data_IF_058526750203
#
_entry.id   IF_058526750203
#
_cell.length_a   1.000
_cell.length_b   1.000
_cell.length_c   1.000
_cell.angle_alpha   90.00
_cell.angle_beta   90.00
_cell.angle_gamma   90.00
#
_symmetry.space_group_name_H-M   'P 1'
#
loop_
_entity.id
_entity.type
_entity.pdbx_description
1 polymer ?
#
# COMPACT_ATOMS: atom_id res chain seq x y z
N UNK A 1 -19.69 -44.22 24.70
CA UNK A 1 -19.96 -42.38 25.27
C UNK A 1 -18.58 -42.15 25.05
N UNK A 2 -18.23 -41.64 23.74
CA UNK A 2 -17.20 -40.77 23.07
C UNK A 2 -17.26 -39.60 23.63
N UNK A 3 -16.13 -39.08 23.94
CA UNK A 3 -15.59 -38.32 24.64
C UNK A 3 -15.34 -36.72 23.58
N UNK A 4 -16.01 -36.04 23.42
CA UNK A 4 -15.62 -35.15 22.44
C UNK A 4 -14.55 -33.88 22.59
N UNK A 5 -13.37 -33.91 22.04
CA UNK A 5 -12.28 -33.65 21.84
C UNK A 5 -12.41 -31.86 22.02
N UNK A 6 -11.86 -31.16 22.98
CA UNK A 6 -11.67 -29.79 22.71
C UNK A 6 -11.33 -28.86 21.73
N UNK A 7 -12.15 -28.25 20.93
CA UNK A 7 -11.10 -27.08 19.54
C UNK A 7 -10.56 -26.67 20.22
N UNK A 8 -9.51 -26.87 20.49
CA UNK A 8 -7.55 -25.89 20.24
C UNK A 8 -8.13 -24.59 19.65
N UNK A 9 -8.80 -23.31 20.46
CA UNK A 9 -8.58 -22.29 20.24
C UNK A 9 -7.21 -21.78 19.90
N UNK A 10 -6.60 -21.19 19.13
CA UNK A 10 -5.61 -20.77 18.76
C UNK A 10 -5.50 -19.59 19.00
N UNK A 11 -5.18 -19.03 19.80
CA UNK A 11 -5.51 -17.23 20.63
C UNK A 11 -4.56 -16.86 19.74
N UNK A 12 -5.17 -15.98 18.76
CA UNK A 12 -4.49 -14.98 17.81
C UNK A 12 -4.27 -13.84 19.15
N UNK A 13 -2.75 -13.78 19.24
CA UNK A 13 -2.62 -12.71 20.23
C UNK A 13 -2.94 -11.29 19.39
N UNK A 14 -4.12 -10.77 19.94
CA UNK A 14 -4.37 -9.42 19.83
C UNK A 14 -3.08 -8.29 19.75
N UNK A 15 -2.22 -8.34 19.05
CA UNK A 15 -1.71 -7.40 18.51
C UNK A 15 -2.03 -5.80 18.90
N UNK A 16 -1.69 -5.09 20.32
CA UNK A 16 -2.61 -4.30 20.85
C UNK A 16 -2.10 -2.91 20.21
N UNK A 17 -2.54 -1.65 19.83
CA UNK A 17 -2.17 -0.73 19.51
C UNK A 17 -0.90 -0.40 20.39
N UNK A 18 0.04 0.21 20.58
CA UNK A 18 1.29 0.19 20.20
C UNK A 18 2.69 -0.56 20.19
N UNK A 19 2.01 -1.73 19.63
CA UNK A 19 3.46 -2.50 18.86
C UNK A 19 3.70 -2.29 18.08
N UNK A 20 5.11 -2.78 17.41
CA UNK A 20 5.72 -2.36 16.01
C UNK A 20 6.40 -3.73 15.73
N UNK A 21 6.97 -4.00 14.37
CA UNK A 21 7.32 -5.51 13.64
C UNK A 21 7.91 -4.87 12.61
N UNK A 22 9.17 -5.73 11.93
CA UNK A 22 10.10 -5.07 10.74
C UNK A 22 8.62 -5.96 10.16
N UNK A 23 8.97 -6.10 8.61
CA UNK A 23 8.33 -6.82 7.75
C UNK A 23 8.34 -8.35 7.73
N UNK A 24 7.29 -9.29 7.54
CA UNK A 24 7.63 -10.44 7.05
C UNK A 24 8.03 -10.69 5.99
N UNK A 25 8.39 -12.60 5.57
CA UNK A 25 8.64 -12.60 4.71
C UNK A 25 7.92 -12.47 3.58
N UNK A 26 6.58 -12.53 3.76
CA UNK A 26 5.90 -12.33 2.77
C UNK A 26 5.13 -11.04 2.05
N UNK A 27 5.51 -10.21 3.05
CA UNK A 27 5.26 -8.63 2.64
C UNK A 27 6.83 -8.50 2.23
N UNK A 28 7.92 -8.63 2.51
CA UNK A 28 9.11 -8.41 1.52
C UNK A 28 8.69 -9.16 0.01
N UNK A 29 8.27 -10.56 0.32
CA UNK A 29 8.06 -11.00 -1.39
C UNK A 29 7.09 -9.78 -2.22
N UNK A 30 5.95 -9.58 -1.58
CA UNK A 30 5.26 -8.88 -2.36
C UNK A 30 5.41 -7.57 -2.31
N UNK A 31 6.37 -6.76 -2.08
CA UNK A 31 7.06 -5.81 -2.01
C UNK A 31 7.93 -5.51 -3.03
N UNK A 32 9.05 -6.68 -2.45
CA UNK A 32 10.05 -6.86 -4.40
C UNK A 32 9.48 -7.52 -5.57
N UNK A 33 8.00 -7.60 -5.55
CA UNK A 33 7.55 -8.08 -6.76
C UNK A 33 7.11 -6.58 -7.70
N UNK A 34 7.37 -5.53 -6.87
CA UNK A 34 6.79 -4.49 -7.30
C UNK A 34 8.09 -3.43 -7.15
N UNK A 35 8.85 -2.95 -6.04
CA UNK A 35 9.88 -2.28 -6.41
C UNK A 35 11.07 -2.80 -6.39
N UNK A 36 11.28 -4.35 -7.00
CA UNK A 36 12.99 -4.75 -7.16
C UNK A 36 13.88 -4.76 -5.58
N UNK A 37 14.92 -4.11 -6.16
CA UNK A 37 15.84 -3.47 -4.99
C UNK A 37 16.00 -1.91 -4.81
N UNK A 38 14.63 -1.68 -5.14
CA UNK A 38 14.97 -0.50 -5.12
C UNK A 38 14.40 0.12 -3.16
N UNK A 39 14.59 -0.74 -1.98
CA UNK A 39 14.05 -0.50 -1.17
C UNK A 39 15.20 -1.17 -0.22
N UNK A 40 15.02 -1.24 0.86
CA UNK A 40 15.85 -1.52 1.67
C UNK A 40 14.74 -1.90 2.95
N UNK A 41 14.73 -3.62 2.69
CA UNK A 41 13.31 -3.79 3.09
C UNK A 41 13.67 -4.34 4.75
N UNK A 42 14.62 -4.57 4.87
CA UNK A 42 15.29 -4.78 6.28
C UNK A 42 15.30 -3.92 7.54
N UNK A 43 14.77 -2.64 6.96
CA UNK A 43 15.32 -1.38 7.91
C UNK A 43 13.33 -1.07 7.60
N UNK A 44 12.30 -1.26 7.00
CA UNK A 44 11.41 -1.05 6.98
C UNK A 44 10.74 -1.36 8.56
N UNK A 45 10.10 -1.07 9.24
CA UNK A 45 9.45 -1.06 10.46
C UNK A 45 7.38 -0.61 9.99
N UNK A 46 6.89 -1.55 10.40
CA UNK A 46 5.52 -1.14 10.52
C UNK A 46 4.99 -0.72 12.54
N UNK A 47 4.11 -0.09 12.17
CA UNK A 47 3.40 -0.10 13.80
C UNK A 47 1.83 -0.09 13.70
N UNK A 48 1.72 -0.86 14.98
CA UNK A 48 0.28 -0.84 15.49
C UNK A 48 -0.03 0.43 16.44
N UNK A 49 -0.44 1.81 15.37
CA UNK A 49 -0.38 3.28 16.25
C UNK A 49 -0.24 4.52 15.66
N UNK A 50 -0.43 5.28 16.28
CA UNK A 50 -0.24 6.87 15.51
C UNK A 50 0.88 7.39 15.52
N UNK A 51 1.44 7.69 13.95
CA UNK A 51 3.00 9.05 13.92
C UNK A 51 2.58 9.71 14.73
N UNK A 52 1.40 10.31 14.74
CA UNK A 52 1.00 11.78 15.46
C UNK A 52 0.99 11.69 17.05
N UNK A 53 1.54 12.46 18.17
CA UNK A 53 1.49 12.17 19.15
C UNK A 53 -0.05 12.56 19.67
N UNK A 54 -0.09 11.83 20.64
CA UNK A 54 -1.70 11.85 21.39
C UNK A 54 -2.76 10.85 20.73
N UNK A 55 -1.93 10.15 19.69
CA UNK A 55 -3.48 9.26 18.71
C UNK A 55 -3.74 10.65 17.80
N UNK A 56 -3.24 11.45 17.75
CA UNK A 56 -4.45 12.05 16.49
C UNK A 56 -4.32 11.82 15.62
N UNK A 57 -3.30 11.07 14.61
CA UNK A 57 -3.91 10.49 13.23
C UNK A 57 -5.14 10.26 13.22
N UNK A 58 -5.79 10.18 12.44
CA UNK A 58 -7.54 9.45 11.86
C UNK A 58 -7.01 7.73 11.73
N UNK A 59 -8.21 7.07 12.49
CA UNK A 59 -7.91 5.47 12.60
C UNK A 59 -7.89 5.28 11.43
N UNK A 60 -8.39 5.49 10.49
CA UNK A 60 -8.97 4.79 9.04
C UNK A 60 -7.78 5.42 7.78
N UNK A 61 -6.98 6.25 8.87
CA UNK A 61 -5.44 6.75 7.65
C UNK A 61 -4.56 6.20 7.89
N UNK A 62 -3.79 5.05 7.36
CA UNK A 62 -2.12 4.69 7.06
C UNK A 62 -1.36 6.17 6.81
N UNK A 63 -0.01 6.05 7.53
CA UNK A 63 1.25 7.07 7.44
C UNK A 63 2.16 6.34 6.91
N UNK A 64 2.99 7.37 5.93
CA UNK A 64 4.35 6.57 5.91
C UNK A 64 5.52 7.80 6.12
N UNK A 65 5.86 8.48 7.05
CA UNK A 65 5.97 10.17 6.84
C UNK A 65 7.91 9.95 6.95
N UNK A 66 8.38 8.75 7.53
CA UNK A 66 9.44 8.83 8.29
C UNK A 66 10.39 7.66 7.59
N UNK A 67 9.36 6.47 6.03
CA UNK A 67 9.92 5.61 6.05
C UNK A 67 9.57 4.21 6.75
N UNK A 68 8.47 4.51 7.59
CA UNK A 68 7.89 3.15 8.85
C UNK A 68 6.80 3.50 8.23
N UNK A 69 5.98 2.52 8.34
CA UNK A 69 4.52 2.43 8.47
C UNK A 69 3.59 2.61 9.32
N UNK A 70 2.55 3.30 9.66
CA UNK A 70 1.90 3.26 10.58
C UNK A 70 0.71 3.17 10.51
N UNK A 71 -0.25 2.00 10.77
CA UNK A 71 -1.60 1.99 11.03
C UNK A 71 -1.78 1.52 12.09
N UNK A 72 -3.56 1.70 12.14
CA UNK A 72 -4.30 2.06 13.42
C UNK A 72 -4.90 0.70 13.24
N UNK A 73 -6.72 0.93 12.70
CA UNK A 73 -7.59 0.25 12.40
C UNK A 73 -7.40 -0.65 10.75
N UNK A 74 -6.19 -0.21 10.23
CA UNK A 74 -6.24 -1.13 9.18
C UNK A 74 -4.70 -1.82 9.49
N UNK A 75 -4.73 -2.12 10.22
CA UNK A 75 -3.22 -2.82 11.12
C UNK A 75 -3.42 -4.38 10.78
N UNK A 76 -2.41 -5.35 10.32
CA UNK A 76 -2.69 -6.87 10.36
C UNK A 76 -1.22 -7.18 10.52
N UNK A 77 -1.16 -8.41 10.94
CA UNK A 77 0.07 -9.11 11.18
C UNK A 77 1.08 -9.40 9.99
N UNK A 78 0.01 -9.80 8.84
CA UNK A 78 0.95 -9.90 7.66
C UNK A 78 0.00 -9.85 6.78
N UNK A 79 0.28 -8.63 5.80
CA UNK A 79 -0.56 -7.79 4.81
C UNK A 79 -0.49 -8.60 3.52
N UNK A 80 0.41 -10.05 3.54
CA UNK A 80 0.98 -10.81 2.36
C UNK A 80 -0.17 -11.53 2.30
N UNK A 81 -0.66 -12.09 3.85
CA UNK A 81 -1.74 -12.82 3.71
C UNK A 81 -2.97 -12.42 4.00
N UNK A 82 -3.56 -10.79 3.91
CA UNK A 82 -4.43 -10.57 4.21
C UNK A 82 -5.57 -10.07 2.98
N UNK A 83 -6.78 -9.63 2.98
CA UNK A 83 -7.49 -9.10 1.89
C UNK A 83 -6.98 -8.36 0.89
N UNK A 84 -7.61 -8.20 -0.73
CA UNK A 84 -6.87 -7.18 -1.58
C UNK A 84 -6.85 -6.00 -1.45
N UNK A 85 -7.82 -5.38 -0.14
CA UNK A 85 -8.05 -4.57 0.19
C UNK A 85 -6.62 -3.73 0.75
N UNK A 86 -6.04 -4.56 2.30
CA UNK A 86 -5.09 -4.47 3.04
C UNK A 86 -4.14 -4.94 2.29
N UNK A 87 -3.79 -5.20 1.12
CA UNK A 87 -2.87 -5.56 0.33
C UNK A 87 -1.73 -4.26 -0.66
N UNK A 88 -3.67 -3.96 -1.19
CA UNK A 88 -3.39 -2.54 -2.11
C UNK A 88 -2.84 -1.28 -0.90
N UNK A 89 -3.36 -1.20 0.20
CA UNK A 89 -3.11 -0.31 0.82
C UNK A 89 -1.40 -0.32 1.88
N UNK A 90 -0.90 -1.36 1.63
CA UNK A 90 0.39 -1.49 1.95
C UNK A 90 1.17 -1.70 1.02
N UNK A 91 0.90 -1.80 -0.22
CA UNK A 91 1.77 -1.18 -1.41
C UNK A 91 1.73 0.41 -1.55
N UNK A 92 0.81 0.92 -1.15
CA UNK A 92 0.55 2.35 -1.33
C UNK A 92 1.28 3.00 -0.64
N UNK A 93 0.97 2.50 0.84
CA UNK A 93 2.69 2.97 2.04
C UNK A 93 4.16 2.79 1.66
N UNK A 94 4.05 1.26 1.08
CA UNK A 94 5.44 1.12 0.66
C UNK A 94 5.57 1.90 -0.54
N UNK A 95 5.02 2.93 -1.34
CA UNK A 95 5.50 3.08 -2.26
C UNK A 95 5.81 4.55 -1.91
N UNK A 96 5.66 5.25 -0.43
CA UNK A 96 6.25 6.27 -0.01
C UNK A 96 7.44 6.08 0.46
N UNK A 97 7.63 4.86 1.17
CA UNK A 97 9.45 3.85 1.50
C UNK A 97 10.21 4.37 0.39
N UNK A 98 9.69 3.81 -1.00
CA UNK A 98 10.39 3.81 -2.24
C UNK A 98 10.95 5.01 -2.32
N UNK A 99 9.32 6.80 -2.49
CA UNK A 99 9.79 7.74 -2.72
C UNK A 99 10.84 8.42 -1.77
N UNK A 100 11.04 7.75 -0.55
CA UNK A 100 11.81 8.48 0.58
C UNK A 100 13.24 8.03 0.17
N UNK A 101 13.35 7.18 -0.34
CA UNK A 101 14.52 6.48 -0.64
C UNK A 101 15.31 6.85 -1.97
N UNK A 102 14.12 7.32 -2.72
CA UNK A 102 14.73 8.24 -3.67
C UNK A 102 14.81 10.01 -3.43
N UNK A 103 14.87 10.29 -2.13
CA UNK A 103 15.81 11.35 -1.64
C UNK A 103 14.37 12.73 -2.00
N UNK A 104 12.88 11.78 -1.67
CA UNK A 104 11.59 12.76 -2.10
C UNK A 104 11.28 13.25 -0.20
N UNK A 105 10.80 14.26 -0.09
CA UNK A 105 10.41 14.78 1.63
C UNK A 105 9.12 14.33 1.96
N UNK A 106 9.11 12.82 1.92
CA UNK A 106 7.93 12.67 2.31
C UNK A 106 7.13 13.22 3.01
N UNK A 107 7.77 13.77 4.46
CA UNK A 107 6.94 14.27 5.54
C UNK A 107 6.33 16.06 5.05
N UNK A 108 7.46 16.70 4.52
CA UNK A 108 7.30 18.38 4.01
C UNK A 108 5.78 17.72 3.28
N UNK A 109 5.61 17.12 1.71
CA UNK A 109 4.42 16.82 0.92
C UNK A 109 3.55 15.99 1.87
N UNK A 110 3.86 15.01 3.12
CA UNK A 110 2.53 14.57 3.60
C UNK A 110 1.88 15.25 4.11
N UNK A 111 2.33 16.47 4.84
CA UNK A 111 1.76 17.97 5.76
C UNK A 111 0.29 18.54 4.59
N UNK A 112 0.95 18.44 3.24
CA UNK A 112 0.17 19.02 2.48
C UNK A 112 -0.72 18.16 1.34
N UNK A 113 -0.31 16.82 1.89
CA UNK A 113 -1.60 16.28 1.21
C UNK A 113 -3.46 16.23 1.34
N UNK A 114 -3.45 16.59 2.63
CA UNK A 114 -4.49 16.31 3.39
C UNK A 114 -5.74 17.35 1.71
N UNK A 115 -4.80 18.34 1.17
CA UNK A 115 -6.08 18.48 -0.01
C UNK A 115 -5.43 17.84 -1.50
N UNK A 116 -4.63 17.01 -1.54
CA UNK A 116 -4.19 16.46 -2.65
C UNK A 116 -5.45 15.16 -2.92
N UNK A 117 -6.07 15.14 -4.18
CA UNK A 117 -6.59 14.10 -4.56
C UNK A 117 -5.73 13.17 -5.00
N UNK A 118 -6.37 12.08 -4.40
CA UNK A 118 -5.95 10.32 -4.86
C UNK A 118 -6.23 10.06 -6.59
N UNK A 119 -7.70 10.72 -6.98
CA UNK A 119 -8.00 10.51 -8.19
C UNK A 119 -6.75 11.26 -9.56
N UNK A 120 -6.60 10.09 -9.92
CA UNK A 120 -5.57 10.26 -11.20
C UNK A 120 -6.28 9.78 -12.61
N UNK A 121 -5.60 10.18 -13.87
CA UNK A 121 -5.64 10.04 -15.05
C UNK A 121 -4.33 9.51 -15.67
N UNK A 122 -4.62 8.28 -16.17
CA UNK A 122 -3.23 7.80 -17.08
C UNK A 122 -3.46 8.44 -18.55
N UNK A 123 -2.45 9.68 -18.91
CA UNK A 123 -2.59 10.14 -20.25
C UNK A 123 -0.65 10.60 -20.75
N UNK A 124 -0.72 9.32 -20.52
CA UNK A 124 0.97 9.09 -21.45
C UNK A 124 2.20 9.75 -20.69
N UNK A 125 2.15 10.95 -19.44
CA UNK A 125 3.15 11.06 -19.11
C UNK A 125 4.14 9.89 -17.93
N UNK A 126 5.09 10.23 -18.20
CA UNK A 126 5.68 9.22 -16.74
C UNK A 126 5.52 9.24 -15.33
N UNK A 127 5.52 7.98 -14.58
CA UNK A 127 5.09 8.05 -13.20
C UNK A 127 5.35 9.49 -12.67
N UNK A 128 6.65 9.74 -12.33
CA UNK A 128 7.06 10.69 -11.77
C UNK A 128 6.90 12.13 -11.98
N UNK A 129 6.27 12.36 -12.94
CA UNK A 129 5.49 13.76 -13.30
C UNK A 129 4.08 13.74 -12.32
N UNK A 130 3.44 12.62 -11.98
CA UNK A 130 2.18 12.72 -11.13
C UNK A 130 2.82 13.17 -9.79
N UNK A 131 1.91 14.10 -8.91
CA UNK A 131 2.23 13.88 -7.50
C UNK A 131 2.36 12.84 -6.36
N UNK A 132 2.83 13.04 -5.59
CA UNK A 132 3.24 11.90 -4.26
C UNK A 132 2.16 10.84 -4.40
N UNK A 133 0.92 11.58 -4.02
CA UNK A 133 0.30 10.68 -3.38
C UNK A 133 -0.76 9.49 -4.69
N UNK A 134 -0.69 10.67 -5.80
CA UNK A 134 -1.08 9.93 -7.14
C UNK A 134 -0.14 8.91 -7.87
N UNK A 135 1.10 8.85 -7.45
CA UNK A 135 2.24 8.14 -7.70
C UNK A 135 2.16 6.62 -6.56
N UNK A 136 1.88 6.65 -5.51
CA UNK A 136 1.42 5.68 -4.65
C UNK A 136 0.49 5.15 -5.10
N UNK A 137 -0.54 5.99 -4.91
CA UNK A 137 -1.96 5.57 -6.06
C UNK A 137 -1.97 4.74 -7.03
N UNK A 138 -1.30 4.98 -7.78
CA UNK A 138 -0.83 4.33 -9.59
C UNK A 138 -0.37 2.93 -9.29
N UNK A 139 0.79 2.74 -8.54
CA UNK A 139 1.46 1.76 -8.24
C UNK A 139 0.75 0.68 -7.56
N UNK A 140 -0.22 0.82 -6.55
CA UNK A 140 -0.81 -0.08 -6.03
C UNK A 140 -2.49 -0.54 -7.05
N UNK A 141 -2.91 0.73 -7.67
CA UNK A 141 -4.15 -0.07 -9.01
C UNK A 141 -3.13 -1.11 -9.53
N UNK A 142 -1.82 -0.52 -9.95
CA UNK A 142 -0.88 -1.13 -11.24
C UNK A 142 -0.67 -2.82 -10.33
N UNK A 143 -0.11 -2.61 -8.93
CA UNK A 143 -0.16 -3.29 -7.98
C UNK A 143 -1.12 -4.86 -8.09
N UNK A 144 -2.32 -4.11 -7.96
CA UNK A 144 -3.69 -5.29 -8.13
C UNK A 144 -3.93 -5.35 -9.72
N UNK A 145 -3.83 -4.53 -10.89
CA UNK A 145 -3.68 -5.02 -11.93
C UNK A 145 -2.96 -6.49 -12.56
N UNK A 146 -2.07 -5.96 -12.33
CA UNK A 146 -0.71 -7.50 -12.72
C UNK A 146 -0.76 -8.46 -11.57
N UNK A 147 -0.85 -8.17 -10.40
CA UNK A 147 -0.59 -9.43 -9.60
C UNK A 147 -2.25 -10.69 -9.76
N UNK A 148 -3.05 -9.61 -9.36
CA UNK A 148 -4.56 -10.37 -9.16
C UNK A 148 -5.90 -10.41 -10.08
N UNK A 149 -5.48 -9.29 -11.33
CA UNK A 149 -5.84 -9.24 -12.83
C UNK A 149 -7.30 -8.27 -12.26
N UNK A 150 -7.64 -8.10 -13.93
CA UNK A 150 -8.54 -7.45 -13.86
C UNK A 150 -9.95 -7.41 -12.78
N UNK A 151 -10.63 -8.78 -12.96
CA UNK A 151 -11.43 -8.93 -12.30
C UNK A 151 -11.53 -8.07 -10.92
N UNK A 152 -10.39 -8.54 -9.76
CA UNK A 152 -10.06 -7.67 -8.82
C UNK A 152 -10.21 -6.63 -8.74
N UNK A 153 -8.97 -5.62 -9.94
CA UNK A 153 -8.99 -4.26 -9.89
C UNK A 153 -10.52 -3.78 -10.36
N UNK A 154 -11.59 -4.21 -10.77
CA UNK A 154 -12.76 -3.84 -10.89
C UNK A 154 -13.36 -3.18 -9.17
N UNK A 155 -13.06 -4.93 -8.84
CA UNK A 155 -14.08 -5.09 -7.36
C UNK A 155 -13.20 -3.51 -6.27
N UNK A 156 -12.22 -3.49 -6.67
CA UNK A 156 -11.55 -2.63 -5.65
C UNK A 156 -12.01 -1.12 -6.35
N UNK A 157 -12.27 -0.86 -7.47
CA UNK A 157 -13.10 0.44 -8.23
C UNK A 157 -14.16 0.10 -7.86
N UNK A 158 -14.91 -0.39 -7.87
CA UNK A 158 -16.43 -0.01 -7.45
C UNK A 158 -16.41 0.14 -5.75
N UNK A 159 -15.70 -0.40 -4.69
CA UNK A 159 -15.21 0.30 -3.45
C UNK A 159 -14.50 1.41 -3.60
N UNK A 160 -13.94 2.11 -4.35
CA UNK A 160 -13.60 3.43 -4.05
C UNK A 160 -12.17 3.17 -4.03
N UNK A 161 -11.52 2.45 -3.49
CA UNK A 161 -9.69 1.91 -2.96
C UNK A 161 -8.92 2.32 -4.55
N UNK A 162 -9.86 2.01 -5.75
CA UNK A 162 -8.95 2.42 -7.13
C UNK A 162 -9.64 3.71 -7.41
N UNK A 163 -8.31 4.49 -7.91
CA UNK A 163 -9.14 5.99 -7.78
C UNK A 163 -9.00 6.42 -9.37
N UNK A 164 -8.79 5.70 -10.50
CA UNK A 164 -8.19 5.95 -11.91
C UNK A 164 -9.55 6.14 -12.32
N UNK A 165 -9.38 7.63 -13.50
CA UNK A 165 -10.60 8.02 -14.45
C UNK A 165 -10.20 7.97 -15.64
N UNK A 166 -11.35 7.85 -16.51
CA UNK A 166 -11.38 7.67 -17.53
C UNK A 166 -11.88 6.54 -18.79
N UNK A 167 -11.30 5.82 -19.39
CA UNK A 167 -11.50 4.64 -19.95
C UNK A 167 -11.38 3.77 -19.34
N UNK A 168 -12.24 2.95 -18.59
CA UNK A 168 -11.72 1.63 -17.66
C UNK A 168 -11.51 0.04 -18.34
N UNK A 169 -11.84 0.07 -19.93
CA UNK A 169 -11.74 -0.95 -20.61
C UNK A 169 -10.38 -1.79 -20.41
N UNK A 170 -10.29 -2.75 -19.93
CA UNK A 170 -9.06 -3.86 -19.59
C UNK A 170 -7.71 -3.53 -20.61
N UNK A 171 -8.02 -3.38 -21.68
CA UNK A 171 -6.86 -3.22 -23.01
C UNK A 171 -6.21 -1.76 -22.83
N UNK A 172 -7.17 -1.08 -22.72
CA UNK A 172 -6.74 0.20 -22.71
C UNK A 172 -5.98 0.79 -21.19
N UNK A 173 -6.48 0.24 -19.90
CA UNK A 173 -5.65 0.71 -18.71
C UNK A 173 -4.39 -0.15 -18.73
N UNK A 174 -4.23 -1.40 -19.06
CA UNK A 174 -2.60 -2.26 -19.27
C UNK A 174 -2.20 -1.34 -19.94
N UNK A 175 -2.73 -1.27 -21.33
CA UNK A 175 -1.58 -0.03 -21.98
C UNK A 175 -1.06 1.25 -21.40
N UNK A 176 -1.98 1.71 -20.95
CA UNK A 176 -1.84 3.02 -20.04
C UNK A 176 -0.72 2.85 -18.98
N UNK A 177 -1.02 1.77 -18.11
CA UNK A 177 -0.32 1.41 -16.99
C UNK A 177 1.23 1.23 -17.74
N UNK A 178 1.34 0.45 -18.47
CA UNK A 178 2.76 0.00 -19.09
C UNK A 178 3.48 1.39 -19.60
N UNK A 179 2.76 2.25 -19.61
CA UNK A 179 3.61 3.83 -20.26
C UNK A 179 4.00 3.84 -19.22
N UNK A 180 2.96 4.39 -18.35
CA UNK A 180 3.17 5.49 -17.21
C UNK A 180 4.80 4.66 -16.74
N UNK A 181 4.07 3.83 -16.04
CA UNK A 181 5.53 2.78 -15.31
C UNK A 181 6.34 2.48 -16.03
N UNK A 182 6.91 2.73 -17.43
CA UNK A 182 8.08 2.17 -18.37
C UNK A 182 9.49 2.49 -17.95
N UNK A 183 9.28 3.19 -16.73
CA UNK A 183 11.05 3.45 -16.07
C UNK A 183 10.92 3.01 -14.70
N UNK A 184 9.77 2.71 -13.81
CA UNK A 184 9.78 2.25 -12.51
C UNK A 184 10.31 0.92 -12.45
N UNK A 185 11.16 0.44 -11.19
CA UNK A 185 11.22 1.78 -10.12
C UNK A 185 12.26 2.53 -10.13
N UNK A 186 13.10 2.50 -11.15
CA UNK A 186 14.62 3.19 -11.17
C UNK A 186 14.64 4.58 -11.81
N UNK A 187 13.93 4.82 -12.56
CA UNK A 187 13.62 5.71 -13.43
C UNK A 187 12.72 7.48 -12.72
#
# INVERSE_FOLDING_TARGET
>A
MLSLDKHKEVSMSENKEGSLRLLTLGEIKIAKSVFGEAIHYNKVWIHHGSYLPFGLQNKDTAMTPNGELYFRTWYCNDFSAADYPYKHLFIHEMSHVWQRERGMNVIARGLISFAVSYRYRLDGRSLRRYPMEQQAQIIADHFILSHYGYAVWMILRRRGDITLDGDLSEAVIRHKYQETMRYFPWG
#
